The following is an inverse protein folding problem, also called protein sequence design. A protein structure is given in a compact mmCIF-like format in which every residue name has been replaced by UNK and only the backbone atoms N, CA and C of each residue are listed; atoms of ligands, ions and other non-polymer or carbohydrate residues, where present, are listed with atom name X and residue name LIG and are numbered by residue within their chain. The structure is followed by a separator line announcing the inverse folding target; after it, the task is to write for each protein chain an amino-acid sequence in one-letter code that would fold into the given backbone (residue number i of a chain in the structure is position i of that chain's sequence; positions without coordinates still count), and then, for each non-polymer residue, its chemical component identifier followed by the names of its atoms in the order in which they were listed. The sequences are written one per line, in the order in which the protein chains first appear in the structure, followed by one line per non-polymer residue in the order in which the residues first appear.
data_IF_991299070511
#
_entry.id   IF_991299070511
#
_cell.length_a   1.000
_cell.length_b   1.000
_cell.length_c   1.000
_cell.angle_alpha   90.00
_cell.angle_beta   90.00
_cell.angle_gamma   90.00
#
_symmetry.space_group_name_H-M   'P 1'
#
loop_
_entity.id
_entity.type
_entity.pdbx_description
1 polymer ?
#
# COMPACT_ATOMS: atom_id res chain seq x y z
N UNK A 1 -9.74 8.34 -5.60
CA UNK A 1 -8.35 8.07 -4.67
C UNK A 1 -7.02 7.66 -5.63
N UNK A 2 -6.22 7.93 -4.61
CA UNK A 2 -5.07 7.15 -5.42
C UNK A 2 -4.81 5.56 -5.99
N UNK A 3 -4.51 5.04 -6.55
CA UNK A 3 -4.08 3.84 -6.54
C UNK A 3 -2.42 3.30 -5.73
N UNK A 4 -2.98 1.95 -4.54
CA UNK A 4 -1.49 1.61 -4.21
C UNK A 4 -1.32 0.23 -4.99
N UNK A 5 -0.39 -0.24 -5.76
CA UNK A 5 -0.28 -0.92 -6.28
C UNK A 5 1.35 -2.12 -6.42
N UNK A 6 1.40 -2.77 -5.74
CA UNK A 6 3.00 -3.44 -5.55
C UNK A 6 3.74 -3.37 -6.52
N UNK A 7 4.89 -3.66 -6.69
CA UNK A 7 6.02 -4.16 -7.24
C UNK A 7 7.51 -4.21 -6.87
N UNK A 8 8.24 -4.09 -7.98
CA UNK A 8 9.70 -4.30 -7.67
C UNK A 8 10.10 -3.40 -6.62
N UNK A 9 10.25 -3.55 -5.01
CA UNK A 9 10.91 -2.76 -4.45
C UNK A 9 9.96 -1.95 -3.17
N UNK A 10 8.56 -2.23 -3.52
CA UNK A 10 7.61 -2.14 -2.66
C UNK A 10 6.38 -1.70 -3.25
N UNK A 11 5.74 -0.48 -2.67
CA UNK A 11 4.40 -0.11 -3.16
C UNK A 11 4.22 1.47 -3.87
N UNK A 12 3.55 1.36 -5.00
CA UNK A 12 3.85 2.65 -6.26
C UNK A 12 2.64 3.34 -5.76
N UNK A 13 2.31 4.35 -5.50
CA UNK A 13 1.38 5.54 -5.40
C UNK A 13 0.59 6.37 -6.79
N UNK A 14 -0.59 5.89 -6.97
CA UNK A 14 -0.63 6.58 -8.72
C UNK A 14 -1.57 7.75 -8.42
N UNK A 15 -1.92 8.26 -8.92
CA UNK A 15 -2.99 9.22 -9.27
C UNK A 15 -4.14 8.66 -9.92
N UNK A 16 -5.18 8.95 -9.73
CA UNK A 16 -6.22 8.09 -10.87
C UNK A 16 -6.01 8.53 -12.42
N UNK A 17 -5.19 9.55 -12.93
CA UNK A 17 -4.71 9.70 -13.98
C UNK A 17 -3.38 9.03 -14.51
N UNK A 18 -2.76 8.34 -14.11
CA UNK A 18 -1.93 7.33 -13.56
C UNK A 18 -0.61 8.25 -13.24
N UNK A 19 -0.41 8.78 -13.04
CA UNK A 19 0.92 9.81 -12.97
C UNK A 19 1.56 9.05 -11.94
N UNK A 20 2.92 8.89 -11.41
CA UNK A 20 3.27 8.28 -10.05
C UNK A 20 3.48 9.59 -9.47
N UNK A 21 3.13 9.19 -8.14
CA UNK A 21 3.44 10.26 -7.20
C UNK A 21 4.69 9.68 -6.35
N UNK A 22 4.47 8.77 -6.10
CA UNK A 22 6.01 7.88 -5.14
C UNK A 22 5.69 6.21 -4.65
N UNK A 23 6.71 6.34 -3.93
CA UNK A 23 6.70 4.98 -3.50
C UNK A 23 7.00 4.30 -2.37
N UNK A 24 6.24 3.43 -1.30
CA UNK A 24 6.72 3.31 -0.46
C UNK A 24 7.59 2.12 -0.32
N UNK A 25 9.15 2.22 -0.40
CA UNK A 25 9.74 1.46 -0.28
C UNK A 25 10.31 0.43 1.02
N UNK A 26 10.24 -0.32 0.69
CA UNK A 26 10.35 -2.03 1.42
C UNK A 26 11.27 -2.61 1.34
N UNK A 27 12.43 -2.24 0.41
CA UNK A 27 13.86 -2.65 0.56
C UNK A 27 14.00 -4.54 -0.33
N UNK A 28 12.98 -4.15 -0.80
CA UNK A 28 12.68 -6.00 -0.85
C UNK A 28 11.34 -6.36 -1.59
N UNK A 29 10.98 -7.85 -2.75
CA UNK A 29 9.71 -7.75 -3.58
C UNK A 29 8.43 -7.77 -2.85
N UNK A 30 7.68 -6.60 -3.14
CA UNK A 30 6.35 -7.27 -2.35
C UNK A 30 5.79 -7.23 -3.57
N UNK A 31 4.88 -8.58 -3.32
CA UNK A 31 3.31 -9.27 -3.89
C UNK A 31 2.47 -8.20 -3.70
N UNK A 32 1.90 -8.43 -2.59
CA UNK A 32 0.37 -7.87 -2.15
C UNK A 32 0.71 -6.69 -1.04
N UNK A 33 -0.59 -5.80 -1.22
CA UNK A 33 -0.95 -5.18 0.23
C UNK A 33 -2.41 -4.86 0.23
N UNK A 34 -2.91 -4.53 1.21
CA UNK A 34 -4.77 -4.42 1.72
C UNK A 34 -4.53 -3.37 2.85
N UNK A 35 -5.56 -2.44 2.85
CA UNK A 35 -6.05 -1.83 4.23
C UNK A 35 -6.27 -2.59 5.36
N UNK A 36 -6.14 -2.27 6.53
CA UNK A 36 -6.47 -3.00 7.80
C UNK A 36 -6.58 -1.69 8.62
N UNK A 37 -6.88 -2.09 10.35
CA UNK A 37 -6.98 -1.72 11.84
C UNK A 37 -8.46 -0.80 10.93
N UNK A 38 -8.26 0.59 11.32
CA UNK A 38 -9.33 1.57 10.72
C UNK A 38 -9.25 2.32 9.53
N UNK A 39 -8.75 1.07 8.81
CA UNK A 39 -8.44 1.59 7.32
C UNK A 39 -7.34 2.14 6.98
N UNK A 40 -6.77 2.76 8.12
CA UNK A 40 -5.59 3.91 8.42
C UNK A 40 -3.99 2.89 7.88
N UNK A 41 -4.53 1.66 8.21
CA UNK A 41 -2.55 0.84 7.88
C UNK A 41 -2.62 0.11 6.22
N UNK A 42 -1.66 0.45 6.07
CA UNK A 42 -1.22 -0.69 4.65
C UNK A 42 -0.60 -1.37 5.20
N UNK A 43 -0.75 -2.94 5.17
CA UNK A 43 -0.08 -3.56 5.14
C UNK A 43 0.45 -4.40 3.94
N UNK A 44 1.69 -5.55 3.67
CA UNK A 44 2.34 -5.32 2.89
C UNK A 44 3.00 -6.84 2.68
N UNK A 45 2.90 -7.79 1.86
CA UNK A 45 3.61 -8.86 2.14
C UNK A 45 5.08 -8.56 1.52
N UNK A 46 6.26 -8.69 2.23
CA UNK A 46 7.34 -8.04 1.55
C UNK A 46 8.74 -9.83 1.45
N UNK A 47 8.64 -10.65 0.51
CA UNK A 47 9.16 -11.42 0.35
C UNK A 47 8.42 -12.37 1.62
N UNK A 48 9.55 -12.74 3.01
CA UNK A 48 10.08 -13.27 3.99
C UNK A 48 9.32 -13.03 5.28
N UNK A 49 8.45 -11.45 5.04
CA UNK A 49 8.28 -10.06 5.94
C UNK A 49 6.77 -10.16 5.64
N UNK A 50 6.31 -9.75 6.77
CA UNK A 50 4.44 -8.80 6.81
C UNK A 50 5.09 -7.94 7.22
N UNK A 51 5.04 -6.73 6.44
CA UNK A 51 5.50 -5.35 6.97
C UNK A 51 3.89 -4.65 7.16
N UNK A 52 4.07 -3.73 7.39
CA UNK A 52 2.54 -2.71 7.70
C UNK A 52 3.70 -0.66 8.15
N UNK A 53 2.44 0.11 7.40
CA UNK A 53 3.14 1.47 7.63
C UNK A 53 1.51 1.68 7.87
N UNK A 54 1.35 3.01 9.06
CA UNK A 54 0.27 4.47 9.14
C UNK A 54 0.66 5.32 7.81
N UNK A 55 -0.70 5.37 7.17
CA UNK A 55 -0.60 6.38 6.71
C UNK A 55 -1.92 7.15 6.96
N UNK A 56 -1.71 8.53 6.53
CA UNK A 56 -2.46 9.41 6.35
C UNK A 56 -3.57 9.37 5.32
N UNK A 57 -3.93 8.65 5.14
CA UNK A 57 -5.02 8.80 4.40
C UNK A 57 -6.05 6.90 4.58
N UNK A 58 -6.99 7.07 3.91
CA UNK A 58 -7.59 5.62 4.08
C UNK A 58 -8.16 4.77 3.07
N UNK A 59 -8.11 3.44 2.77
CA UNK A 59 -8.84 2.69 2.68
C UNK A 59 -10.14 2.73 1.52
N UNK A 60 -9.73 2.93 0.42
CA UNK A 60 -11.48 3.21 -0.10
C UNK A 60 -12.32 2.48 0.14
N UNK A 61 -13.60 2.86 0.31
CA UNK A 61 -15.19 1.71 0.81
C UNK A 61 -14.61 1.01 2.07
N UNK A 62 -13.24 1.37 2.96
CA UNK A 62 -13.23 0.11 3.97
C UNK A 62 -14.36 0.15 5.13
N UNK A 63 -14.34 -1.53 5.37
CA UNK A 63 -15.04 -1.50 6.38
C UNK A 63 -14.60 -2.46 7.32
N UNK A 64 -14.79 -1.56 8.43
CA UNK A 64 -14.52 -3.34 9.66
C UNK A 64 -15.01 -4.22 9.21
N UNK A 65 -14.61 -5.19 9.30
CA UNK A 65 -15.17 -6.55 9.12
C UNK A 65 -14.88 -7.12 10.75
#
# INVERSE_FOLDING_TARGET
GNLFATGPGGVYVITPGGKLLGRIHTGKRTANCAWGDDGSVLYMTTDDELCRIKTRTKGANFKDI
#
